data_IF_149908618947
#
_entry.id   IF_149908618947
#
_cell.length_a   1.000
_cell.length_b   1.000
_cell.length_c   1.000
_cell.angle_alpha   90.00
_cell.angle_beta   90.00
_cell.angle_gamma   90.00
#
_symmetry.space_group_name_H-M   'P 1'
#
loop_
_entity.id
_entity.type
_entity.pdbx_description
1 polymer ?
#
# COMPACT_ATOMS: atom_id res chain seq x y z
N UNK A 1 4.45 -3.57 -16.44
CA UNK A 1 4.35 -3.03 -14.41
C UNK A 1 3.81 -3.52 -14.12
N UNK A 2 1.84 -3.96 -13.96
CA UNK A 2 0.98 -4.33 -13.91
C UNK A 2 1.04 -5.82 -13.62
N UNK A 3 1.70 -6.78 -14.08
CA UNK A 3 2.13 -7.85 -14.04
C UNK A 3 2.80 -8.34 -12.42
N UNK A 4 3.81 -7.79 -12.75
CA UNK A 4 4.65 -8.54 -11.45
C UNK A 4 3.93 -7.44 -10.31
N UNK A 5 3.03 -6.66 -9.98
CA UNK A 5 2.14 -6.48 -9.17
C UNK A 5 1.27 -7.64 -8.55
N UNK A 6 0.51 -7.78 -9.25
CA UNK A 6 -0.31 -8.82 -9.74
C UNK A 6 0.15 -10.24 -9.18
N UNK A 7 1.44 -10.89 -9.29
CA UNK A 7 2.15 -11.88 -9.41
C UNK A 7 2.68 -11.75 -7.83
N UNK A 8 2.92 -10.74 -7.33
CA UNK A 8 3.59 -10.05 -5.92
C UNK A 8 2.49 -10.11 -4.72
N UNK A 9 1.43 -10.14 -5.48
CA UNK A 9 0.12 -10.12 -5.14
C UNK A 9 -0.62 -11.54 -4.56
N UNK A 10 -0.92 -12.22 -5.79
CA UNK A 10 -0.94 -13.52 -5.83
C UNK A 10 0.11 -14.49 -5.01
N UNK A 11 0.76 -14.19 -4.84
CA UNK A 11 2.15 -15.04 -3.95
C UNK A 11 2.39 -14.39 -2.36
N UNK A 12 1.40 -13.57 -2.39
CA UNK A 12 1.67 -12.76 -1.17
C UNK A 12 3.14 -12.82 -0.80
N UNK A 13 3.61 -11.90 -1.63
CA UNK A 13 4.86 -11.39 -1.79
C UNK A 13 5.26 -9.97 -2.12
N UNK A 14 4.42 -9.18 -1.10
CA UNK A 14 4.41 -8.08 -1.19
C UNK A 14 5.73 -7.28 -0.77
N UNK A 15 6.25 -7.70 0.55
CA UNK A 15 7.21 -7.19 0.68
C UNK A 15 8.42 -7.05 0.11
N UNK A 16 9.42 -8.44 -0.68
CA UNK A 16 10.01 -8.48 -1.39
C UNK A 16 9.59 -7.56 -2.44
N UNK A 17 8.50 -7.74 -3.19
CA UNK A 17 8.93 -6.30 -4.18
C UNK A 17 8.72 -5.38 -4.52
N UNK A 18 8.26 -4.74 -3.07
CA UNK A 18 8.27 -3.58 -2.49
C UNK A 18 10.11 -3.32 -2.46
N UNK A 19 10.43 -4.03 -1.64
CA UNK A 19 12.29 -3.95 -1.27
C UNK A 19 12.75 -4.05 -2.56
N UNK A 20 12.72 -4.48 -3.54
CA UNK A 20 13.34 -4.67 -4.52
C UNK A 20 13.11 -3.19 -5.61
N UNK A 21 11.80 -2.64 -5.53
CA UNK A 21 11.43 -1.52 -6.32
C UNK A 21 12.36 -0.21 -5.67
N UNK A 22 12.26 -0.08 -3.82
CA UNK A 22 13.54 0.63 -3.52
C UNK A 22 14.85 0.21 -3.74
N UNK A 23 15.25 -0.78 -3.65
CA UNK A 23 16.91 -1.28 -3.78
C UNK A 23 16.84 -0.73 -5.69
N UNK A 24 15.73 -0.85 -6.61
CA UNK A 24 16.04 -0.85 -7.65
C UNK A 24 16.04 0.64 -8.19
N UNK A 25 15.19 1.49 -7.33
CA UNK A 25 15.65 3.08 -7.37
C UNK A 25 16.44 3.79 -6.38
N UNK A 26 17.39 3.05 -5.69
CA UNK A 26 18.59 3.38 -5.17
C UNK A 26 19.60 3.38 -6.43
N UNK A 27 19.58 2.18 -6.23
CA UNK A 27 20.92 1.84 -7.50
C UNK A 27 20.57 2.83 -9.02
N UNK A 28 19.64 3.13 -9.39
CA UNK A 28 19.21 4.01 -10.17
C UNK A 28 19.43 5.41 -10.10
N UNK A 29 19.40 5.61 -9.15
CA UNK A 29 19.57 7.10 -8.58
C UNK A 29 21.51 7.14 -8.59
N UNK A 30 21.84 6.16 -7.53
CA UNK A 30 23.43 6.30 -7.80
C UNK A 30 23.97 6.27 -9.16
N UNK A 31 23.72 5.55 -9.99
CA UNK A 31 24.06 5.32 -11.39
C UNK A 31 23.91 6.76 -12.21
N UNK A 32 23.03 7.57 -12.02
CA UNK A 32 23.22 8.65 -12.61
C UNK A 32 24.09 9.41 -12.40
N UNK A 33 24.86 9.38 -10.50
CA UNK A 33 25.87 10.49 -10.45
C UNK A 33 27.36 9.65 -10.69
N UNK A 34 27.08 8.77 -11.52
CA UNK A 34 28.74 7.66 -12.14
C UNK A 34 28.43 7.81 -13.70
N UNK A 35 27.65 7.97 -14.35
CA UNK A 35 27.09 7.82 -15.57
C UNK A 35 26.77 9.14 -16.74
N UNK A 36 26.63 10.38 -16.11
CA UNK A 36 26.49 11.69 -16.80
C UNK A 36 27.05 11.63 -17.29
N UNK A 37 28.43 11.27 -18.25
CA UNK A 37 28.91 11.45 -19.65
C UNK A 37 28.47 10.66 -20.53
N UNK A 38 27.72 9.58 -20.24
CA UNK A 38 27.45 8.80 -21.40
C UNK A 38 25.77 8.30 -21.36
N UNK A 39 25.75 8.91 -22.64
CA UNK A 39 24.03 8.89 -22.75
C UNK A 39 23.61 7.54 -23.49
N UNK A 40 24.02 6.79 -23.50
CA UNK A 40 23.19 5.21 -23.25
C UNK A 40 22.63 5.02 -22.19
N UNK A 41 23.62 4.82 -21.08
CA UNK A 41 23.66 4.45 -19.95
C UNK A 41 23.18 5.65 -18.75
N UNK A 42 22.87 7.02 -19.65
CA UNK A 42 22.07 7.70 -18.52
C UNK A 42 20.37 7.50 -18.91
N UNK A 43 20.09 6.79 -20.06
CA UNK A 43 18.47 6.53 -20.81
C UNK A 43 18.40 5.30 -19.92
N UNK A 44 19.46 4.01 -19.98
CA UNK A 44 18.81 2.91 -19.07
C UNK A 44 18.57 3.32 -17.54
N UNK A 45 19.43 4.15 -16.45
CA UNK A 45 19.21 4.57 -15.15
C UNK A 45 18.05 4.62 -15.19
N UNK A 46 17.64 6.28 -16.23
CA UNK A 46 16.45 6.59 -16.20
C UNK A 46 14.68 5.55 -16.81
N UNK A 47 15.05 4.87 -17.13
CA UNK A 47 14.15 3.65 -17.48
C UNK A 47 13.75 2.89 -16.21
N UNK A 48 14.90 2.56 -15.53
CA UNK A 48 14.80 1.59 -14.40
C UNK A 48 14.49 2.42 -12.85
N UNK A 49 15.16 3.98 -13.26
CA UNK A 49 14.24 4.80 -11.89
C UNK A 49 12.99 4.85 -12.22
N UNK A 50 12.69 5.43 -13.62
CA UNK A 50 10.72 5.17 -13.59
C UNK A 50 9.78 4.10 -13.46
N UNK A 51 10.80 2.83 -13.87
CA UNK A 51 9.95 1.20 -13.17
C UNK A 51 10.04 1.52 -12.20
N UNK A 52 10.67 1.96 -11.03
CA UNK A 52 10.69 1.45 -9.73
C UNK A 52 9.96 2.41 -9.52
N UNK A 53 9.85 3.56 -9.21
CA UNK A 53 9.07 4.57 -8.84
C UNK A 53 7.43 4.60 -8.95
N UNK A 54 7.20 4.05 -10.55
CA UNK A 54 5.81 3.82 -11.25
C UNK A 54 5.57 2.33 -10.18
N UNK A 55 6.54 1.09 -10.00
CA UNK A 55 6.31 0.44 -9.15
C UNK A 55 5.80 0.52 -7.55
N UNK A 56 6.29 1.50 -7.38
CA UNK A 56 5.94 2.07 -5.94
C UNK A 56 4.81 2.68 -5.71
N UNK A 57 4.40 3.59 -6.57
CA UNK A 57 3.37 4.43 -6.68
C UNK A 57 2.37 3.93 -6.54
N UNK A 58 2.23 2.42 -7.37
CA UNK A 58 0.63 1.96 -7.67
C UNK A 58 0.88 1.08 -6.68
N UNK A 59 1.76 0.30 -5.60
CA UNK A 59 1.87 -0.62 -4.71
C UNK A 59 1.87 -0.43 -3.17
N UNK A 60 2.19 1.21 -2.90
CA UNK A 60 1.86 1.99 -1.70
C UNK A 60 0.21 2.23 -1.71
N UNK A 61 -0.53 3.04 -2.40
CA UNK A 61 -2.29 2.94 -2.04
C UNK A 61 -2.75 1.68 -1.43
N UNK A 62 -1.77 0.78 -2.49
CA UNK A 62 -2.67 -1.11 -2.38
C UNK A 62 -2.44 -1.34 -0.97
N UNK A 63 -1.16 -1.23 -0.40
CA UNK A 63 -0.90 -1.63 1.03
C UNK A 63 -1.50 -0.50 2.20
N UNK A 64 -1.51 0.32 1.83
CA UNK A 64 -2.35 1.39 2.77
C UNK A 64 -3.55 1.10 2.88
N UNK A 65 -4.42 0.63 1.94
CA UNK A 65 -5.58 -0.02 1.97
C UNK A 65 -5.75 -1.50 2.26
N UNK A 66 -4.64 -1.99 2.57
CA UNK A 66 -5.04 -3.40 3.21
C UNK A 66 -4.51 -3.48 4.90
N UNK A 67 -3.39 -2.65 4.94
CA UNK A 67 -3.32 -2.42 6.37
C UNK A 67 -4.30 -1.61 7.54
N UNK A 68 -5.09 -0.65 6.52
CA UNK A 68 -6.19 -0.14 7.13
C UNK A 68 -7.55 -0.72 8.02
N UNK A 69 -8.04 -0.18 9.22
CA UNK A 69 -9.11 -0.89 9.49
C UNK A 69 -10.03 -0.86 8.53
N UNK A 70 -11.08 -1.97 8.59
CA UNK A 70 -12.20 -1.81 7.87
C UNK A 70 -13.20 -0.84 8.21
N UNK A 71 -13.55 -0.01 7.29
CA UNK A 71 -14.58 1.15 7.19
C UNK A 71 -13.49 2.56 7.24
N UNK A 72 -12.54 2.44 7.53
CA UNK A 72 -11.46 3.33 7.46
C UNK A 72 -10.94 4.39 6.62
N UNK A 73 -10.78 3.38 5.17
CA UNK A 73 -10.13 3.18 3.79
C UNK A 73 -10.24 4.94 3.50
N UNK A 74 -11.10 5.18 2.87
CA UNK A 74 -11.23 7.02 2.90
C UNK A 74 -10.24 8.00 3.97
N UNK A 75 -10.40 7.68 5.32
CA UNK A 75 -9.51 8.69 6.03
C UNK A 75 -8.01 7.95 5.74
N UNK A 76 -7.86 7.38 5.47
CA UNK A 76 -6.49 6.29 5.19
C UNK A 76 -5.92 6.73 3.92
N UNK A 77 -6.63 6.74 2.95
CA UNK A 77 -6.19 7.49 1.74
C UNK A 77 -6.24 8.85 1.55
N UNK A 78 -6.81 9.24 2.40
CA UNK A 78 -6.73 10.92 2.42
C UNK A 78 -5.70 11.33 3.21
N UNK A 79 -5.25 10.96 4.48
CA UNK A 79 -3.85 10.78 5.13
C UNK A 79 -2.48 10.73 4.30
N UNK A 80 -2.62 9.11 3.58
CA UNK A 80 -1.71 9.17 2.58
C UNK A 80 -1.38 10.42 1.46
N UNK A 81 -2.19 10.75 0.85
CA UNK A 81 -2.49 11.83 0.16
C UNK A 81 -1.61 12.86 0.27
N UNK A 82 -1.98 13.67 1.61
CA UNK A 82 -1.60 14.67 2.23
C UNK A 82 -0.31 14.52 2.48
N UNK A 83 0.41 13.07 2.72
CA UNK A 83 2.07 13.10 3.10
C UNK A 83 2.79 12.87 1.77
N UNK A 84 1.87 12.56 0.65
CA UNK A 84 2.39 12.33 -0.66
C UNK A 84 2.90 13.66 -1.28
N UNK A 85 1.80 14.71 -1.05
CA UNK A 85 1.90 16.05 -1.85
C UNK A 85 2.91 16.93 -0.47
N UNK A 86 2.99 16.59 0.87
CA UNK A 86 3.64 17.24 1.58
C UNK A 86 5.23 16.65 1.58
N UNK A 87 5.30 15.60 0.92
CA UNK A 87 6.34 15.06 0.71
C UNK A 87 6.89 15.16 -0.50
N UNK A 88 6.19 15.76 -1.62
CA UNK A 88 7.02 16.45 -2.64
C UNK A 88 7.02 17.80 -2.65
N UNK A 89 6.42 18.44 -1.98
CA UNK A 89 6.95 19.64 -1.59
C UNK A 89 7.92 19.97 -0.70
N UNK A 90 8.18 18.95 -0.04
CA UNK A 90 9.96 19.29 1.07
C UNK A 90 10.89 18.67 0.23
N UNK A 91 10.74 18.11 -0.48
CA UNK A 91 11.34 17.32 -1.93
C UNK A 91 11.55 18.45 -2.78
N UNK A 92 11.19 18.70 -3.67
CA UNK A 92 11.35 20.03 -3.81
C UNK A 92 11.96 21.40 -3.80
N UNK A 93 11.76 21.47 -2.51
CA UNK A 93 12.59 22.49 -1.90
C UNK A 93 13.95 22.27 -1.67
N UNK A 94 13.90 21.16 -0.91
CA UNK A 94 15.39 20.08 -0.26
C UNK A 94 16.51 20.39 -1.75
N UNK A 95 15.96 19.64 -2.96
CA UNK A 95 16.01 19.40 -4.07
C UNK A 95 16.70 20.53 -4.85
N UNK A 96 15.79 21.54 -4.60
CA UNK A 96 16.32 22.67 -5.35
C UNK A 96 17.44 23.75 -4.69
N UNK A 97 17.62 23.46 -3.16
CA UNK A 97 18.16 24.23 -2.54
C UNK A 97 20.03 23.17 -2.85
N UNK A 98 19.51 21.68 -2.71
CA UNK A 98 20.86 21.05 -2.82
C UNK A 98 21.22 21.49 -4.56
N UNK A 99 20.39 21.48 -5.78
CA UNK A 99 21.12 21.66 -6.41
C UNK A 99 21.79 23.16 -6.97
N UNK A 100 21.48 24.12 -6.19
CA UNK A 100 21.91 25.35 -6.13
C UNK A 100 23.26 25.55 -5.46
N UNK A 101 23.78 24.42 -4.73
CA UNK A 101 24.84 24.69 -3.89
C UNK A 101 25.54 23.27 -4.25
N UNK A 102 25.09 22.27 -4.44
CA UNK A 102 26.50 21.03 -4.72
C UNK A 102 25.92 20.99 -6.25
N UNK A 103 25.41 21.02 -7.42
CA UNK A 103 25.00 20.97 -8.70
C UNK A 103 24.10 19.64 -8.88
N UNK A 104 23.97 18.94 -10.26
CA UNK A 104 22.98 17.41 -10.45
C UNK A 104 23.43 16.40 -9.24
N UNK A 105 24.94 16.80 -9.05
CA UNK A 105 25.68 15.14 -8.48
C UNK A 105 24.72 15.00 -6.76
N UNK A 106 24.82 16.26 -6.21
CA UNK A 106 24.65 16.60 -4.87
C UNK A 106 23.12 15.90 -4.87
N UNK A 107 21.97 16.59 -5.75
CA UNK A 107 20.48 16.14 -5.79
C UNK A 107 20.65 14.50 -5.92
N UNK A 108 21.57 13.77 -6.78
CA UNK A 108 21.43 12.22 -6.75
C UNK A 108 21.82 12.08 -5.67
N UNK A 109 22.94 12.38 -4.93
CA UNK A 109 23.23 11.97 -3.74
C UNK A 109 22.00 11.84 -2.73
N UNK A 110 21.36 13.05 -2.53
CA UNK A 110 20.74 12.99 -1.81
C UNK A 110 19.17 12.46 -2.08
N UNK A 111 18.76 11.81 -2.77
CA UNK A 111 18.06 11.03 -3.08
C UNK A 111 18.54 9.56 -3.12
N UNK A 112 19.62 9.18 -3.16
CA UNK A 112 20.44 7.83 -2.85
C UNK A 112 20.37 7.52 -1.21
N UNK A 113 20.52 8.48 -0.68
CA UNK A 113 20.84 8.62 0.98
C UNK A 113 19.18 8.43 1.63
N UNK A 114 18.03 9.25 1.05
CA UNK A 114 17.28 9.20 1.00
C UNK A 114 15.86 7.64 1.04
N UNK A 115 16.45 7.10 0.08
CA UNK A 115 16.27 5.87 -0.71
C UNK A 115 17.21 4.78 0.22
N UNK A 116 18.29 4.79 0.71
CA UNK A 116 18.60 3.97 1.80
C UNK A 116 18.25 4.27 2.94
N UNK A 117 17.62 5.33 3.42
CA UNK A 117 16.97 4.98 4.63
C UNK A 117 15.81 4.43 4.56
N UNK A 118 15.08 4.74 3.65
CA UNK A 118 13.63 4.27 3.31
C UNK A 118 13.60 2.84 3.69
N UNK A 119 14.76 2.36 2.48
CA UNK A 119 15.25 0.59 2.18
C UNK A 119 15.46 0.17 3.86
N UNK A 120 16.43 0.66 5.03
CA UNK A 120 16.78 0.04 6.24
C UNK A 120 15.25 0.30 7.07
N UNK A 121 14.33 1.41 7.00
CA UNK A 121 13.48 1.36 7.44
C UNK A 121 12.26 0.11 6.92
N UNK A 122 11.77 -0.19 5.57
CA UNK A 122 11.22 -0.80 5.19
C UNK A 122 11.63 -2.19 5.29
N UNK A 123 12.77 -2.70 5.47
CA UNK A 123 13.36 -4.07 6.15
C UNK A 123 12.63 -4.47 7.42
N UNK A 124 12.19 -3.45 7.76
CA UNK A 124 11.80 -3.27 9.38
C UNK A 124 10.21 -4.09 9.21
N UNK A 125 9.60 -3.65 8.28
CA UNK A 125 8.08 -3.84 8.25
C UNK A 125 7.97 -4.92 8.15
N UNK A 126 6.64 -5.23 8.61
CA UNK A 126 5.56 -6.59 8.82
C UNK A 126 5.82 -7.05 7.34
N UNK A 127 5.23 -8.16 7.09
CA UNK A 127 4.72 -8.98 5.80
C UNK A 127 3.09 -8.12 5.64
N UNK A 128 2.69 -7.83 5.02
CA UNK A 128 1.39 -7.41 4.71
C UNK A 128 0.22 -8.62 4.87
N UNK A 129 -0.28 -9.18 5.82
CA UNK A 129 -1.32 -9.66 5.75
C UNK A 129 -2.36 -9.84 4.61
N UNK A 130 -2.34 -11.35 3.97
CA UNK A 130 -3.71 -11.27 2.78
C UNK A 130 -5.22 -11.11 3.32
N UNK A 131 -5.23 -10.04 3.71
CA UNK A 131 -6.65 -9.50 3.62
C UNK A 131 -6.62 -8.98 2.93
N UNK A 132 -8.72 -9.36 2.57
CA UNK A 132 -9.17 -8.38 1.66
C UNK A 132 -10.40 -8.03 2.23
N UNK A 133 -10.74 -6.80 1.93
CA UNK A 133 -12.13 -6.27 2.40
C UNK A 133 -13.03 -6.64 1.84
N UNK A 134 -14.36 -7.36 2.56
CA UNK A 134 -15.92 -7.34 2.02
C UNK A 134 -16.42 -6.32 2.62
N UNK A 135 -17.59 -6.50 1.53
CA UNK A 135 -18.38 -5.68 2.19
C UNK A 135 -20.09 -6.20 1.85
N UNK A 136 -20.72 -6.12 2.77
CA UNK A 136 -21.73 -6.82 3.20
C UNK A 136 -23.21 -6.10 3.07
N UNK A 137 -23.93 -6.00 2.28
CA UNK A 137 -25.57 -5.30 2.69
C UNK A 137 -26.27 -5.91 3.01
N UNK A 138 -27.03 -5.29 4.03
CA UNK A 138 -28.62 -5.67 4.73
C UNK A 138 -29.58 -5.27 4.22
N UNK A 139 -30.29 -5.76 4.53
CA UNK A 139 -32.23 -5.29 3.71
C UNK A 139 -32.72 -4.45 5.12
N UNK A 140 -32.75 -4.98 6.26
CA UNK A 140 -32.97 -4.38 7.43
C UNK A 140 -31.82 -4.64 8.36
N UNK A 141 -31.30 -3.42 9.38
CA UNK A 141 -30.64 -4.01 10.16
C UNK A 141 -31.71 -3.04 11.54
N UNK A 142 -32.18 -3.50 12.19
CA UNK A 142 -32.12 -2.92 13.51
C UNK A 142 -31.42 -2.69 14.42
N UNK A 143 -30.94 -1.69 15.73
CA UNK A 143 -30.01 -1.54 15.95
C UNK A 143 -29.43 -2.31 17.34
N UNK A 144 -30.97 -2.87 17.80
CA UNK A 144 -30.95 -3.80 18.65
C UNK A 144 -30.19 -5.54 18.44
N UNK A 145 -29.78 -5.51 17.00
CA UNK A 145 -29.33 -6.78 16.04
C UNK A 145 -27.92 -6.61 16.21
N UNK A 146 -27.15 -5.17 16.18
CA UNK A 146 -26.11 -4.94 15.15
C UNK A 146 -25.33 -5.36 16.32
N UNK A 147 -25.18 -5.50 17.62
CA UNK A 147 -24.22 -6.62 18.44
C UNK A 147 -24.03 -7.51 18.00
N UNK A 148 -25.03 -8.66 18.07
CA UNK A 148 -25.19 -9.88 17.49
C UNK A 148 -25.02 -10.58 16.54
N UNK A 149 -25.37 -9.57 15.23
CA UNK A 149 -24.48 -9.68 13.90
C UNK A 149 -23.27 -9.09 14.11
N UNK A 150 -22.68 -8.60 14.54
CA UNK A 150 -21.34 -8.29 15.03
C UNK A 150 -20.93 -9.51 15.52
N UNK A 151 -21.42 -9.96 16.24
CA UNK A 151 -20.50 -11.78 17.02
C UNK A 151 -20.28 -12.29 16.22
N UNK A 152 -21.79 -13.22 16.07
CA UNK A 152 -21.56 -13.59 14.82
C UNK A 152 -21.08 -13.94 13.75
N UNK A 153 -20.67 -12.66 12.84
CA UNK A 153 -20.03 -12.90 11.72
C UNK A 153 -18.23 -12.83 12.10
N UNK A 154 -17.69 -12.27 13.59
CA UNK A 154 -16.39 -12.62 14.29
C UNK A 154 -16.32 -13.49 14.60
N UNK A 155 -17.55 -14.64 14.52
CA UNK A 155 -17.01 -16.02 15.01
C UNK A 155 -16.79 -16.58 13.68
N UNK A 156 -17.28 -16.45 12.62
CA UNK A 156 -17.03 -17.09 11.38
C UNK A 156 -15.29 -17.36 10.84
N UNK A 157 -15.22 -18.42 10.43
CA UNK A 157 -13.36 -18.76 10.51
C UNK A 157 -12.98 -17.72 9.50
N UNK A 158 -12.02 -17.26 9.25
CA UNK A 158 -11.07 -15.91 8.86
C UNK A 158 -11.45 -14.81 8.73
N UNK A 159 -12.66 -14.69 9.19
CA UNK A 159 -12.76 -13.22 9.52
C UNK A 159 -11.99 -12.56 10.81
N UNK A 160 -11.02 -11.03 10.29
CA UNK A 160 -10.35 -10.83 11.25
C UNK A 160 -11.38 -9.28 11.80
N UNK A 161 -11.58 -9.02 11.49
CA UNK A 161 -12.60 -7.58 11.83
C UNK A 161 -14.23 -7.30 11.29
N UNK A 162 -14.88 -6.91 12.06
CA UNK A 162 -15.79 -6.19 11.68
C UNK A 162 -16.67 -5.43 11.79
N UNK A 163 -16.52 -4.23 10.81
CA UNK A 163 -17.16 -2.62 11.40
C UNK A 163 -18.27 -2.90 10.51
N UNK A 164 -19.66 -2.61 11.65
CA UNK A 164 -20.92 -2.29 11.20
C UNK A 164 -21.28 -1.24 11.59
N UNK A 165 -22.31 -0.74 10.06
CA UNK A 165 -22.61 1.05 9.60
C UNK A 165 -23.76 0.67 9.79
N UNK A 166 -24.83 0.72 10.92
CA UNK A 166 -26.28 0.92 10.87
C UNK A 166 -27.15 1.30 9.87
N UNK A 167 -26.79 2.89 9.89
CA UNK A 167 -27.18 3.57 8.84
C UNK A 167 -26.85 3.77 7.78
N UNK A 168 -25.91 2.91 6.83
CA UNK A 168 -26.11 2.69 5.54
C UNK A 168 -26.26 1.25 5.38
N UNK A 169 -26.63 0.16 6.49
CA UNK A 169 -27.11 -0.99 6.55
C UNK A 169 -25.42 -2.24 6.10
N UNK A 170 -24.50 -1.51 5.81
CA UNK A 170 -23.45 -2.27 5.60
C UNK A 170 -22.80 -2.81 6.52
N UNK A 171 -22.14 -4.07 6.69
CA UNK A 171 -20.94 -4.61 7.27
C UNK A 171 -19.43 -4.67 6.41
N UNK A 172 -18.55 -4.04 7.24
CA UNK A 172 -17.03 -4.21 6.55
C UNK A 172 -16.63 -5.33 7.34
N UNK A 173 -16.72 -6.11 6.12
CA UNK A 173 -15.23 -7.63 6.82
C UNK A 173 -14.11 -7.38 6.72
N UNK A 174 -12.89 -7.87 7.45
CA UNK A 174 -11.67 -8.02 6.62
C UNK A 174 -11.20 -9.06 7.22
N UNK A 175 -11.20 -10.10 5.66
CA UNK A 175 -11.18 -11.23 5.62
C UNK A 175 -10.22 -12.01 5.58
N UNK A 176 -9.36 -13.16 5.82
CA UNK A 176 -8.38 -13.83 5.30
C UNK A 176 -8.47 -14.36 3.99
N UNK A 177 -7.61 -14.22 3.04
CA UNK A 177 -8.21 -15.20 1.74
C UNK A 177 -7.45 -16.02 1.71
N UNK A 178 -8.30 -17.13 1.50
CA UNK A 178 -7.93 -18.78 1.86
C UNK A 178 -8.30 -19.09 2.61
N UNK A 179 -8.66 -18.57 4.28
CA UNK A 179 -9.12 -19.27 5.33
C UNK A 179 -10.59 -18.83 5.75
N UNK A 180 -11.30 -17.85 4.60
CA UNK A 180 -12.51 -17.33 5.09
C UNK A 180 -13.51 -18.72 4.75
N UNK A 181 -14.13 -19.66 5.60
CA UNK A 181 -15.44 -20.22 5.49
C UNK A 181 -16.55 -19.39 4.91
N UNK A 182 -16.48 -19.66 3.31
CA UNK A 182 -17.70 -19.19 2.95
C UNK A 182 -18.92 -19.78 3.43
N UNK A 183 -18.88 -21.20 3.32
CA UNK A 183 -20.36 -21.67 3.76
C UNK A 183 -21.05 -21.10 5.02
N UNK A 184 -20.13 -21.04 5.83
CA UNK A 184 -20.27 -20.56 7.16
C UNK A 184 -21.36 -18.78 7.05
N UNK A 185 -19.84 -17.94 6.61
CA UNK A 185 -20.48 -16.81 6.03
C UNK A 185 -22.19 -16.51 5.45
N UNK A 186 -22.69 -17.48 4.16
CA UNK A 186 -23.22 -17.68 3.42
C UNK A 186 -24.95 -17.96 4.26
N UNK A 187 -24.32 -19.04 5.29
CA UNK A 187 -25.41 -19.62 6.72
C UNK A 187 -25.82 -18.10 7.70
N UNK A 188 -25.16 -17.35 7.81
CA UNK A 188 -25.20 -16.25 8.60
C UNK A 188 -26.13 -15.15 7.80
N UNK A 189 -25.75 -14.99 6.44
CA UNK A 189 -26.43 -14.01 5.66
C UNK A 189 -27.76 -14.39 5.41
N UNK A 190 -28.04 -15.54 5.07
CA UNK A 190 -29.76 -15.78 5.11
C UNK A 190 -30.50 -15.70 6.04
N UNK A 191 -29.65 -15.55 7.17
CA UNK A 191 -30.03 -15.59 8.53
C UNK A 191 -30.97 -13.85 8.89
N UNK A 192 -30.01 -13.34 7.91
CA UNK A 192 -30.58 -11.02 7.95
C UNK A 192 -30.57 -10.78 6.72
N UNK A 193 -31.03 -11.59 5.96
CA UNK A 193 -31.74 -11.07 4.39
C UNK A 193 -33.01 -11.34 4.39
#
# INVERSE_FOLDING_TARGET
MVPFIIIGEKKQKMKPVFLFAILLLLASSLSFSLTQNQFLYFWLSLFFYFMAFNLLEASLPSLVSKICPAGSKGTAMGVYSTCQFFGAFVGGVLGGWVLSSYDESGVYLLVSIVCLGWFLFARGMANPSSETGMTLSFSALADSQAQEITDRLSSVGGVEEVVLVPEDKVAYLKVIKGKLNQQELDSVMECYR
#
